data_IF_170869679486
#
_entry.id   IF_170869679486
#
_cell.length_a   1.000
_cell.length_b   1.000
_cell.length_c   1.000
_cell.angle_alpha   90.00
_cell.angle_beta   90.00
_cell.angle_gamma   90.00
#
_symmetry.space_group_name_H-M   'P 1'
#
loop_
_entity.id
_entity.type
_entity.pdbx_description
1 polymer ?
#
# COMPACT_ATOMS: atom_id res chain seq x y z
N UNK A 1 5.18 21.76 37.15
CA UNK A 1 6.44 20.86 37.56
C UNK A 1 6.72 19.85 36.41
N UNK A 2 8.09 19.87 36.09
CA UNK A 2 8.77 19.09 34.88
C UNK A 2 9.52 18.16 35.07
N UNK A 3 9.59 16.91 35.11
CA UNK A 3 10.77 16.23 35.67
C UNK A 3 11.65 15.75 34.23
N UNK A 4 12.76 15.36 34.20
CA UNK A 4 13.81 15.31 33.48
C UNK A 4 14.26 14.34 33.79
N UNK A 5 14.47 12.52 33.40
CA UNK A 5 15.50 11.81 33.58
C UNK A 5 15.72 11.40 32.30
N UNK A 6 16.88 10.29 32.36
CA UNK A 6 17.46 9.47 31.30
C UNK A 6 18.37 10.44 29.82
N UNK A 7 18.26 11.70 30.36
CA UNK A 7 18.90 13.17 29.29
C UNK A 7 20.25 13.19 29.21
N UNK A 8 20.30 13.50 28.02
CA UNK A 8 21.82 14.48 28.33
C UNK A 8 21.86 15.48 28.01
N UNK A 9 22.05 16.47 29.13
CA UNK A 9 21.68 18.06 28.94
C UNK A 9 23.25 18.73 29.51
N UNK A 10 23.96 19.88 28.34
CA UNK A 10 24.69 20.18 28.33
C UNK A 10 24.45 21.04 29.48
N UNK A 11 25.96 20.63 30.81
CA UNK A 11 25.64 21.73 31.90
C UNK A 11 24.79 21.24 33.06
N UNK A 12 24.45 19.79 32.61
CA UNK A 12 23.99 19.51 33.85
C UNK A 12 22.06 20.21 33.80
N UNK A 13 21.85 20.19 35.30
CA UNK A 13 20.94 20.71 36.36
C UNK A 13 21.15 22.34 36.33
N UNK A 14 22.06 22.74 36.34
CA UNK A 14 22.79 24.18 36.13
C UNK A 14 22.52 24.69 34.71
N UNK A 15 22.81 24.11 33.17
CA UNK A 15 22.10 24.31 32.01
C UNK A 15 20.68 24.55 32.05
N UNK A 16 19.41 24.49 32.78
CA UNK A 16 18.53 24.95 32.76
C UNK A 16 18.11 26.18 33.12
N UNK A 17 17.68 26.74 32.04
CA UNK A 17 17.17 27.87 32.19
C UNK A 17 15.72 27.91 32.12
N UNK A 18 15.08 28.42 33.69
CA UNK A 18 13.75 28.68 33.85
C UNK A 18 13.24 29.95 33.94
N UNK A 19 11.91 30.13 33.75
CA UNK A 19 11.44 31.75 34.33
C UNK A 19 11.25 31.82 35.62
N UNK A 20 11.82 30.68 36.74
CA UNK A 20 10.90 31.28 38.05
C UNK A 20 9.57 30.53 38.69
N UNK A 21 8.57 30.36 37.44
CA UNK A 21 7.69 29.50 37.62
C UNK A 21 7.81 27.81 37.47
N UNK A 22 8.99 27.06 37.60
CA UNK A 22 9.27 26.06 37.37
C UNK A 22 9.60 25.13 38.96
N UNK A 23 8.68 23.66 39.00
CA UNK A 23 9.15 22.88 39.71
C UNK A 23 9.79 21.98 39.47
N UNK A 24 10.96 21.72 39.07
CA UNK A 24 12.20 20.94 38.28
C UNK A 24 12.57 19.26 39.38
N UNK A 25 12.25 18.51 39.17
CA UNK A 25 12.79 17.47 39.22
C UNK A 25 13.75 16.62 38.40
N UNK A 26 15.02 17.07 38.58
CA UNK A 26 16.03 16.58 37.81
C UNK A 26 16.40 15.42 38.32
N UNK A 27 16.13 13.86 37.46
CA UNK A 27 16.43 12.62 38.06
C UNK A 27 17.98 11.98 38.01
N UNK A 28 18.50 11.76 39.20
CA UNK A 28 19.81 11.03 39.73
C UNK A 28 20.65 10.25 38.11
N UNK A 29 19.99 9.53 37.12
CA UNK A 29 20.07 9.02 35.92
C UNK A 29 20.30 9.71 34.82
N UNK A 30 20.33 10.91 34.86
CA UNK A 30 21.05 12.25 33.80
C UNK A 30 22.31 11.97 33.54
N UNK A 31 22.50 12.46 32.51
CA UNK A 31 24.75 12.59 31.87
C UNK A 31 24.87 13.59 31.82
N UNK A 32 26.12 14.26 32.08
CA UNK A 32 26.16 15.64 32.72
C UNK A 32 27.82 15.61 31.88
N UNK A 33 28.23 14.72 30.99
CA UNK A 33 29.23 14.37 30.69
C UNK A 33 29.45 14.28 29.11
N UNK A 34 30.84 14.48 28.58
CA UNK A 34 30.44 14.39 27.12
C UNK A 34 30.69 13.01 26.48
N UNK A 35 30.45 12.66 25.83
CA UNK A 35 29.65 11.23 24.73
C UNK A 35 31.12 10.73 24.38
N UNK A 36 31.86 11.86 23.87
CA UNK A 36 33.02 10.80 23.55
C UNK A 36 32.92 10.78 22.30
N UNK A 37 32.31 11.12 20.71
CA UNK A 37 32.05 10.24 19.45
C UNK A 37 33.92 9.90 18.91
N UNK A 38 33.66 9.23 17.93
CA UNK A 38 34.87 8.93 17.15
C UNK A 38 35.14 10.32 16.21
N UNK A 39 34.30 10.79 15.63
CA UNK A 39 34.35 11.59 14.22
C UNK A 39 33.50 12.11 14.07
N UNK A 40 32.60 13.54 14.66
CA UNK A 40 31.42 13.90 14.85
C UNK A 40 31.23 14.94 13.73
N UNK A 41 32.38 15.59 13.39
CA UNK A 41 32.58 16.76 12.23
C UNK A 41 32.38 15.83 10.83
N UNK A 42 32.76 14.69 10.51
CA UNK A 42 32.53 13.56 9.46
C UNK A 42 31.32 12.98 9.63
N UNK A 43 30.40 13.07 10.48
CA UNK A 43 28.96 12.44 10.53
C UNK A 43 29.52 10.56 11.47
N UNK A 44 30.35 10.72 11.64
CA UNK A 44 30.75 9.18 12.74
C UNK A 44 30.43 9.65 14.20
N UNK A 45 29.28 9.46 14.64
CA UNK A 45 28.74 9.08 15.90
C UNK A 45 28.94 8.06 16.65
N UNK A 46 29.14 7.06 16.34
CA UNK A 46 30.16 5.86 17.18
C UNK A 46 30.76 6.48 18.19
N UNK A 47 30.38 5.75 19.49
CA UNK A 47 31.07 5.78 21.00
C UNK A 47 32.52 5.76 20.79
N UNK A 48 33.83 6.41 21.27
CA UNK A 48 34.91 5.98 21.78
C UNK A 48 34.98 4.60 22.99
N UNK A 49 36.02 3.80 22.61
CA UNK A 49 36.35 2.70 23.42
C UNK A 49 36.20 3.63 25.21
N UNK A 50 36.64 4.83 25.31
CA UNK A 50 36.56 5.24 26.78
C UNK A 50 35.40 5.89 27.01
N UNK A 51 34.88 6.23 26.21
CA UNK A 51 33.65 6.83 26.03
C UNK A 51 33.15 6.89 27.70
N UNK A 52 32.84 7.36 28.52
CA UNK A 52 31.91 7.29 29.61
C UNK A 52 30.19 7.04 29.13
N UNK A 53 29.96 7.15 28.43
CA UNK A 53 28.39 6.59 27.81
C UNK A 53 28.89 4.66 27.43
N UNK A 54 29.67 4.42 26.79
CA UNK A 54 30.62 3.15 26.72
C UNK A 54 29.77 2.26 27.86
N UNK A 55 28.80 1.47 27.42
CA UNK A 55 27.91 0.48 28.22
C UNK A 55 26.84 1.18 29.33
N UNK A 56 26.49 2.22 29.75
CA UNK A 56 26.13 2.71 30.59
C UNK A 56 24.58 3.55 30.13
N UNK A 57 24.51 2.93 28.57
CA UNK A 57 22.86 2.83 28.66
C UNK A 57 22.67 1.38 29.60
N UNK A 58 21.19 1.22 29.73
CA UNK A 58 20.34 0.67 30.08
C UNK A 58 20.30 0.25 28.47
N UNK A 59 20.61 -1.40 28.12
CA UNK A 59 20.09 -1.48 26.49
C UNK A 59 18.74 -1.25 26.53
N UNK A 60 18.41 -0.02 25.88
CA UNK A 60 17.34 0.32 25.52
C UNK A 60 16.98 -1.05 24.42
N UNK A 61 16.21 -2.08 24.78
CA UNK A 61 15.86 -3.28 24.25
C UNK A 61 17.38 -4.08 24.58
N UNK A 62 17.35 -5.20 25.44
CA UNK A 62 17.12 -6.77 24.96
C UNK A 62 16.77 -5.97 23.60
N UNK A 63 17.42 -6.03 22.28
CA UNK A 63 17.11 -6.06 20.78
C UNK A 63 15.60 -6.64 20.94
N UNK A 64 14.53 -6.02 20.73
CA UNK A 64 13.44 -7.00 20.70
C UNK A 64 13.74 -7.69 19.23
N UNK A 65 13.70 -8.89 19.53
CA UNK A 65 14.39 -9.66 17.91
C UNK A 65 14.04 -9.00 16.87
N UNK A 66 15.34 -8.64 16.33
CA UNK A 66 15.79 -7.51 15.41
C UNK A 66 14.57 -7.61 14.62
N UNK A 67 13.46 -6.65 14.86
CA UNK A 67 12.50 -6.57 14.01
C UNK A 67 12.51 -7.02 12.29
N UNK A 68 11.63 -8.15 11.56
CA UNK A 68 12.26 -9.03 10.73
C UNK A 68 12.97 -7.78 9.73
N UNK A 69 14.43 -8.68 9.64
CA UNK A 69 15.40 -7.80 8.92
C UNK A 69 14.87 -7.55 7.51
N UNK A 70 14.14 -8.33 6.96
CA UNK A 70 13.31 -8.28 5.97
C UNK A 70 12.34 -8.67 5.32
N UNK A 71 11.42 -8.82 4.07
CA UNK A 71 10.21 -8.11 4.19
C UNK A 71 9.90 -10.38 4.04
N UNK A 72 10.42 -11.13 3.76
CA UNK A 72 10.42 -12.48 3.83
C UNK A 72 10.32 -12.99 5.64
N UNK A 73 11.26 -12.32 6.40
CA UNK A 73 10.60 -12.78 7.44
C UNK A 73 9.49 -12.20 7.95
N UNK A 74 8.87 -10.87 7.79
CA UNK A 74 8.05 -10.42 8.08
C UNK A 74 6.80 -11.31 7.38
N UNK A 75 6.99 -11.84 6.26
CA UNK A 75 5.73 -12.65 5.24
C UNK A 75 5.61 -14.24 6.77
N UNK A 76 6.80 -14.62 7.34
CA UNK A 76 7.04 -15.42 8.05
C UNK A 76 6.31 -15.24 9.41
N UNK A 77 6.36 -13.74 10.01
CA UNK A 77 5.46 -13.50 11.19
C UNK A 77 4.22 -12.97 11.32
N UNK A 78 3.94 -13.09 10.14
CA UNK A 78 2.75 -12.57 9.38
C UNK A 78 1.85 -14.17 9.47
N UNK A 79 2.57 -14.79 8.96
CA UNK A 79 2.00 -16.63 9.24
C UNK A 79 1.58 -17.04 10.27
N UNK A 80 2.79 -16.66 11.40
CA UNK A 80 2.93 -17.11 12.65
C UNK A 80 1.43 -16.60 13.19
N UNK A 81 1.44 -14.86 12.80
CA UNK A 81 -0.50 -14.23 13.38
C UNK A 81 -1.14 -15.33 12.90
N UNK A 82 -1.12 -15.84 11.60
CA UNK A 82 -2.55 -16.60 11.44
C UNK A 82 -2.79 -17.60 11.83
N UNK A 83 -1.99 -18.66 12.10
CA UNK A 83 -1.33 -19.62 13.00
C UNK A 83 -2.24 -19.24 14.28
N UNK A 84 -1.97 -18.18 15.01
CA UNK A 84 -2.58 -17.83 16.41
C UNK A 84 -3.73 -17.71 16.06
N UNK A 85 -4.42 -17.03 15.08
CA UNK A 85 -5.43 -17.29 14.96
C UNK A 85 -6.54 -18.27 14.81
N UNK A 86 -5.66 -19.35 14.29
CA UNK A 86 -6.15 -20.59 14.10
C UNK A 86 -6.60 -21.57 15.98
N UNK A 87 -5.23 -21.47 16.38
CA UNK A 87 -5.30 -21.99 17.19
C UNK A 87 -6.20 -21.32 18.78
N UNK A 88 -6.31 -19.97 18.59
CA UNK A 88 -7.32 -19.41 19.43
C UNK A 88 -8.85 -20.00 19.22
N UNK A 89 -9.03 -20.24 17.84
CA UNK A 89 -10.49 -20.78 17.72
C UNK A 89 -11.39 -19.65 16.79
N UNK A 90 -10.46 -18.59 16.56
CA UNK A 90 -11.61 -17.17 16.19
C UNK A 90 -11.25 -17.69 14.40
N UNK A 91 -10.43 -18.38 13.71
CA UNK A 91 -10.49 -19.35 12.47
C UNK A 91 -10.38 -20.90 12.79
N UNK A 92 -11.25 -21.26 11.41
CA UNK A 92 -11.25 -22.89 11.48
C UNK A 92 -10.03 -23.53 10.58
N UNK A 93 -9.76 -24.38 10.66
CA UNK A 93 -8.39 -25.06 9.63
C UNK A 93 -8.47 -24.35 8.27
N UNK A 94 -9.97 -24.53 7.89
CA UNK A 94 -10.29 -24.44 6.38
C UNK A 94 -10.40 -22.69 5.86
N UNK A 95 -10.44 -22.29 7.02
CA UNK A 95 -10.27 -20.75 6.61
C UNK A 95 -8.84 -19.74 6.94
N UNK A 96 -7.90 -21.03 7.95
CA UNK A 96 -6.41 -20.61 8.42
C UNK A 96 -6.19 -21.12 6.62
N UNK A 97 -6.29 -22.47 5.98
CA UNK A 97 -5.24 -22.76 5.25
C UNK A 97 -5.89 -21.60 3.83
N UNK A 98 -6.86 -21.66 3.77
CA UNK A 98 -7.63 -19.94 2.95
C UNK A 98 -7.10 -19.00 3.23
N UNK A 99 -6.30 -18.05 3.88
CA UNK A 99 -5.74 -17.18 3.65
C UNK A 99 -3.72 -17.59 3.74
N UNK A 100 -3.30 -18.40 4.71
CA UNK A 100 -2.50 -19.30 4.89
C UNK A 100 -1.36 -19.60 3.62
N UNK A 101 -2.32 -20.22 2.50
CA UNK A 101 -1.91 -20.75 1.13
C UNK A 101 -1.15 -19.60 0.33
N UNK A 102 -1.51 -17.74 0.53
CA UNK A 102 -1.22 -16.89 -0.06
C UNK A 102 0.22 -16.24 0.75
N UNK A 103 0.34 -16.51 2.03
CA UNK A 103 1.15 -16.14 2.51
C UNK A 103 3.13 -17.29 2.30
N UNK A 104 2.59 -18.34 2.48
CA UNK A 104 3.26 -19.33 1.68
C UNK A 104 3.53 -19.16 0.29
N UNK A 105 2.84 -19.16 -0.68
CA UNK A 105 2.86 -18.64 -2.08
C UNK A 105 4.16 -17.40 -2.06
N UNK A 106 3.24 -16.28 -1.05
CA UNK A 106 4.35 -14.51 -1.35
C UNK A 106 5.49 -15.52 -0.45
N UNK A 107 5.94 -16.19 0.37
CA UNK A 107 7.08 -16.36 1.05
C UNK A 107 8.47 -17.27 -0.12
N UNK A 108 7.32 -17.82 -0.73
CA UNK A 108 8.63 -18.77 -2.09
C UNK A 108 8.30 -17.94 -3.07
N UNK A 109 7.72 -17.22 -3.27
CA UNK A 109 8.01 -16.22 -4.89
C UNK A 109 8.77 -15.05 -4.25
N UNK A 110 8.99 -14.64 -3.00
CA UNK A 110 10.27 -13.74 -2.43
C UNK A 110 11.43 -14.37 -2.47
N UNK A 111 11.67 -15.68 -1.88
CA UNK A 111 12.94 -15.92 -1.84
C UNK A 111 13.13 -17.22 -3.16
N UNK A 112 12.31 -16.62 -4.19
CA UNK A 112 13.16 -16.67 -5.72
C UNK A 112 12.88 -15.40 -6.44
N UNK A 113 13.13 -14.15 -6.06
CA UNK A 113 13.44 -12.81 -6.09
C UNK A 113 12.16 -12.42 -7.26
N UNK A 114 11.14 -13.03 -7.05
CA UNK A 114 10.09 -12.71 -8.12
C UNK A 114 9.00 -11.99 -7.27
N UNK A 115 9.56 -10.68 -6.95
CA UNK A 115 8.50 -9.67 -6.69
C UNK A 115 7.19 -9.42 -7.23
N UNK A 116 6.91 -9.18 -8.24
CA UNK A 116 5.69 -8.92 -8.92
C UNK A 116 5.21 -10.21 -8.63
N UNK A 117 5.32 -11.67 -8.12
CA UNK A 117 4.27 -12.54 -7.93
C UNK A 117 4.20 -12.31 -6.38
N UNK A 118 5.19 -11.86 -5.37
CA UNK A 118 5.23 -11.79 -3.53
C UNK A 118 4.10 -11.01 -3.60
N UNK A 119 4.55 -9.58 -4.54
CA UNK A 119 3.45 -8.61 -4.40
C UNK A 119 1.83 -8.90 -4.43
N UNK A 120 1.66 -9.63 -5.10
CA UNK A 120 0.23 -10.15 -5.86
C UNK A 120 -0.31 -11.48 -5.18
N UNK A 121 0.46 -11.97 -4.12
CA UNK A 121 -0.20 -12.76 -3.67
C UNK A 121 -0.41 -12.19 -1.87
N UNK A 122 0.55 -10.98 -1.96
CA UNK A 122 0.06 -10.07 -0.45
C UNK A 122 -1.23 -9.27 -0.32
N UNK A 123 -1.31 -9.16 -1.65
CA UNK A 123 -2.71 -8.17 -1.82
C UNK A 123 -3.93 -9.23 -2.10
N UNK A 124 -3.35 -10.31 -2.35
CA UNK A 124 -4.75 -11.34 -2.41
C UNK A 124 -4.94 -12.02 -1.19
N UNK A 125 -3.95 -11.76 -0.21
CA UNK A 125 -3.86 -12.24 1.15
C UNK A 125 -4.78 -11.02 1.86
N UNK A 126 -4.58 -9.66 1.57
CA UNK A 126 -5.48 -8.60 2.41
C UNK A 126 -7.08 -8.53 1.62
N UNK A 127 -6.96 -9.31 0.53
CA UNK A 127 -8.96 -9.45 -0.29
C UNK A 127 -9.04 -10.55 0.60
N UNK A 128 -8.46 -11.46 0.82
CA UNK A 128 -9.32 -12.49 1.79
C UNK A 128 -9.16 -12.76 3.10
N UNK A 129 -8.50 -11.68 3.83
CA UNK A 129 -8.37 -11.13 5.09
C UNK A 129 -9.65 -10.11 5.23
N UNK A 130 -9.89 -9.38 3.98
CA UNK A 130 -11.49 -8.36 4.51
C UNK A 130 -12.48 -9.14 3.94
N UNK A 131 -12.39 -9.96 3.03
CA UNK A 131 -13.59 -10.98 2.78
C UNK A 131 -13.97 -11.73 4.23
N UNK A 132 -13.18 -12.24 4.82
CA UNK A 132 -13.48 -12.82 6.05
C UNK A 132 -14.30 -11.92 7.12
N UNK A 133 -13.88 -10.42 7.56
CA UNK A 133 -14.01 -9.29 7.93
C UNK A 133 -15.10 -9.30 7.06
N UNK A 134 -15.55 -9.02 5.80
CA UNK A 134 -17.06 -8.38 5.38
C UNK A 134 -18.36 -9.73 6.24
N UNK A 135 -17.78 -10.97 5.94
CA UNK A 135 -18.70 -12.17 6.02
C UNK A 135 -18.94 -12.11 7.75
N UNK A 136 -18.39 -10.78 8.72
CA UNK A 136 -18.16 -11.51 10.20
C UNK A 136 -17.80 -12.66 10.61
N UNK A 137 -16.70 -13.55 9.79
CA UNK A 137 -16.22 -14.39 10.24
C UNK A 137 -15.24 -13.98 11.12
N UNK A 138 -14.51 -13.42 10.75
CA UNK A 138 -13.08 -12.78 11.51
C UNK A 138 -13.51 -11.26 11.76
N UNK A 139 -13.00 -11.02 13.39
CA UNK A 139 -13.48 -9.45 13.98
C UNK A 139 -12.56 -8.29 13.31
N UNK A 140 -13.24 -7.37 13.63
CA UNK A 140 -12.64 -6.35 12.42
C UNK A 140 -11.20 -5.93 13.02
N UNK A 141 -11.17 -5.71 14.34
CA UNK A 141 -10.24 -5.41 14.83
C UNK A 141 -8.62 -6.26 14.33
N UNK A 142 -8.60 -7.67 14.56
CA UNK A 142 -8.25 -8.81 14.12
C UNK A 142 -7.72 -8.53 12.19
N UNK A 143 -8.93 -8.31 12.19
CA UNK A 143 -8.56 -8.21 10.13
C UNK A 143 -7.90 -6.97 10.01
N UNK A 144 -8.09 -5.80 10.62
CA UNK A 144 -7.38 -4.75 9.95
C UNK A 144 -5.82 -5.09 10.61
N UNK A 145 -5.49 -5.75 11.99
CA UNK A 145 -4.29 -5.57 12.14
C UNK A 145 -3.32 -6.79 11.17
N UNK A 146 -4.24 -7.66 10.77
CA UNK A 146 -3.70 -8.93 9.65
C UNK A 146 -3.40 -7.72 8.81
N UNK A 147 -3.73 -6.75 8.06
CA UNK A 147 -4.35 -5.94 6.64
C UNK A 147 -2.67 -4.96 7.21
N UNK A 148 -2.75 -4.55 8.29
CA UNK A 148 -1.09 -3.21 8.70
C UNK A 148 -0.43 -4.16 8.68
N UNK A 149 -0.07 -5.52 9.06
CA UNK A 149 0.89 -5.98 8.88
C UNK A 149 1.34 -6.63 7.56
N UNK A 150 0.41 -6.64 6.55
CA UNK A 150 0.80 -7.01 5.56
C UNK A 150 1.34 -5.62 4.72
N UNK A 151 0.54 -4.79 4.94
CA UNK A 151 0.80 -3.14 4.82
C UNK A 151 2.25 -3.25 4.90
N UNK A 152 2.75 -3.43 6.11
CA UNK A 152 4.65 -3.26 6.23
C UNK A 152 4.86 -3.96 5.88
N UNK A 153 4.87 -5.41 5.33
CA UNK A 153 5.77 -6.20 4.15
C UNK A 153 5.81 -5.76 3.02
N UNK A 154 4.78 -4.99 2.40
CA UNK A 154 4.66 -4.43 1.29
C UNK A 154 5.54 -2.82 0.94
N UNK A 155 5.34 -2.63 2.56
CA UNK A 155 6.15 -1.01 2.13
C UNK A 155 7.61 -1.52 2.31
N UNK A 156 8.11 -2.62 3.51
CA UNK A 156 9.77 -3.19 2.91
C UNK A 156 10.44 -3.98 1.99
N UNK A 157 9.30 -4.56 0.92
CA UNK A 157 9.59 -5.04 -0.14
C UNK A 157 9.66 -3.25 -0.46
N UNK A 158 9.04 -3.09 -0.93
CA UNK A 158 9.17 -1.24 -1.67
C UNK A 158 10.22 -0.74 -1.35
N UNK A 159 10.85 -1.21 -0.15
CA UNK A 159 12.12 -0.03 -0.14
C UNK A 159 13.74 -1.33 -0.65
N UNK A 160 13.35 -2.77 -0.34
CA UNK A 160 14.54 -3.49 -1.04
C UNK A 160 13.96 -3.53 -2.44
N UNK A 161 13.18 -3.07 -3.28
CA UNK A 161 13.26 -3.23 -4.52
C UNK A 161 12.30 -1.70 -5.12
N UNK A 162 13.16 -1.31 -5.14
CA UNK A 162 12.91 0.68 -6.44
C UNK A 162 12.14 0.26 -7.50
N UNK A 163 11.91 -1.46 -7.92
CA UNK A 163 10.93 -1.36 -8.89
C UNK A 163 9.26 -1.34 -8.53
N UNK A 164 9.28 -2.16 -7.46
CA UNK A 164 8.21 -2.86 -6.45
C UNK A 164 7.69 -1.29 -5.75
N UNK A 165 8.78 -0.47 -5.19
CA UNK A 165 8.76 0.69 -4.45
C UNK A 165 8.12 1.54 -5.40
N UNK A 166 8.15 2.02 -6.45
CA UNK A 166 7.69 2.78 -7.35
C UNK A 166 6.29 2.15 -7.95
N UNK A 167 6.16 0.80 -8.02
CA UNK A 167 4.75 0.42 -8.14
C UNK A 167 3.58 0.51 -7.00
N UNK A 168 4.05 0.16 -5.84
CA UNK A 168 3.48 0.40 -4.33
C UNK A 168 3.03 1.81 -3.69
N UNK A 169 4.34 2.54 -4.27
CA UNK A 169 3.71 3.99 -4.14
C UNK A 169 3.26 4.90 -5.07
N UNK A 170 2.39 3.89 -5.98
CA UNK A 170 1.00 4.46 -6.51
C UNK A 170 -0.29 4.79 -5.56
N UNK A 171 0.47 6.08 -5.09
CA UNK A 171 -0.31 7.01 -4.16
C UNK A 171 -2.14 6.95 -4.85
N UNK A 172 -3.15 6.93 -4.23
CA UNK A 172 -4.34 7.06 -4.58
C UNK A 172 -4.57 8.14 -5.24
N UNK A 173 -4.14 8.76 -5.60
CA UNK A 173 -3.93 9.79 -6.76
C UNK A 173 -3.47 9.52 -8.09
N UNK A 174 -2.63 8.44 -7.95
CA UNK A 174 -2.15 7.79 -9.32
C UNK A 174 -3.13 6.95 -10.17
N UNK A 175 -3.77 6.08 -9.13
CA UNK A 175 -5.30 5.28 -9.59
C UNK A 175 -6.39 5.85 -9.79
N UNK A 176 -6.67 6.91 -9.02
CA UNK A 176 -7.56 7.86 -9.51
C UNK A 176 -7.20 9.40 -10.97
N UNK A 177 -7.21 8.99 -12.09
CA UNK A 177 -6.95 9.86 -13.08
C UNK A 177 -7.59 11.58 -12.61
N UNK A 178 -6.30 12.59 -12.91
CA UNK A 178 -6.61 13.46 -12.48
C UNK A 178 -7.73 14.67 -13.46
N UNK A 179 -7.77 14.00 -14.79
CA UNK A 179 -8.63 14.51 -15.57
C UNK A 179 -9.81 13.34 -16.37
N UNK A 180 -10.66 13.60 -16.53
CA UNK A 180 -11.99 12.74 -17.24
C UNK A 180 -11.08 12.25 -18.88
N UNK A 181 -11.26 11.04 -19.07
CA UNK A 181 -10.56 10.64 -20.27
C UNK A 181 -11.55 9.51 -20.81
N UNK A 182 -11.11 9.55 -22.01
CA UNK A 182 -11.64 8.55 -23.06
C UNK A 182 -10.76 7.84 -23.58
N UNK A 183 -10.18 6.58 -23.91
CA UNK A 183 -8.38 6.69 -24.63
C UNK A 183 -9.27 6.34 -26.10
N UNK A 184 -8.33 6.06 -27.15
CA UNK A 184 -8.41 4.98 -28.19
C UNK A 184 -8.85 3.78 -27.87
N UNK A 185 -9.56 2.79 -28.59
CA UNK A 185 -9.67 1.35 -28.39
C UNK A 185 -8.69 0.74 -28.68
N UNK A 186 -8.30 -0.39 -28.46
CA UNK A 186 -7.36 -0.99 -28.52
C UNK A 186 -7.79 -2.73 -28.52
N UNK A 187 -7.36 -3.28 -30.21
CA UNK A 187 -6.50 -3.07 -30.92
C UNK A 187 -7.52 -1.85 -31.73
N UNK A 188 -6.92 -1.45 -32.49
CA UNK A 188 -7.88 -0.46 -33.48
C UNK A 188 -6.97 -0.10 -34.77
N UNK A 189 -7.74 -0.84 -35.95
CA UNK A 189 -8.36 -1.76 -36.07
C UNK A 189 -8.42 -3.00 -35.71
N UNK A 190 -9.93 -3.83 -34.90
CA UNK A 190 -9.86 -4.45 -34.35
C UNK A 190 -10.75 -5.63 -35.12
N UNK A 191 -10.98 -6.91 -34.63
CA UNK A 191 -11.63 -8.05 -34.75
C UNK A 191 -12.33 -8.32 -33.98
N UNK A 192 -13.82 -8.47 -34.16
CA UNK A 192 -14.71 -9.29 -33.00
C UNK A 192 -14.96 -8.44 -31.76
N UNK A 193 -13.68 -7.94 -31.04
CA UNK A 193 -14.12 -7.16 -29.90
C UNK A 193 -12.49 -6.42 -29.99
N UNK A 194 -12.94 -5.14 -29.03
CA UNK A 194 -12.17 -3.79 -28.54
C UNK A 194 -12.20 -3.73 -27.25
N UNK A 195 -10.98 -3.44 -26.78
CA UNK A 195 -11.14 -2.57 -25.00
C UNK A 195 -10.72 -0.89 -25.03
N UNK A 196 -11.99 -0.63 -24.22
CA UNK A 196 -12.10 1.02 -24.32
C UNK A 196 -11.45 1.21 -22.44
N UNK A 197 -10.61 2.41 -22.32
CA UNK A 197 -10.06 2.37 -20.94
C UNK A 197 -10.66 3.90 -21.16
N UNK A 198 -11.10 4.15 -19.65
CA UNK A 198 -12.10 5.69 -19.57
C UNK A 198 -11.31 5.49 -18.05
N UNK A 199 -11.15 6.81 -18.09
CA UNK A 199 -10.84 7.53 -16.55
C UNK A 199 -12.26 8.84 -15.75
N UNK A 200 -11.97 8.37 -14.47
CA UNK A 200 -12.59 9.41 -13.55
C UNK A 200 -12.02 10.09 -12.51
N UNK A 201 -12.19 11.16 -12.27
CA UNK A 201 -11.20 11.87 -11.07
C UNK A 201 -11.74 11.56 -9.93
N UNK A 202 -13.39 11.78 -9.91
CA UNK A 202 -14.31 11.48 -8.98
C UNK A 202 -15.87 10.55 -9.71
N UNK A 203 -16.11 10.33 -8.70
CA UNK A 203 -17.12 9.03 -8.49
C UNK A 203 -18.49 10.10 -9.35
N UNK A 204 -18.77 9.42 -10.09
CA UNK A 204 -19.92 10.16 -11.20
C UNK A 204 -20.49 9.31 -11.86
N UNK A 205 -21.57 9.47 -12.19
CA UNK A 205 -23.06 9.14 -13.07
C UNK A 205 -22.23 9.06 -14.90
N UNK A 206 -21.50 7.90 -15.50
CA UNK A 206 -21.34 7.75 -17.15
C UNK A 206 -22.45 7.00 -17.66
N UNK A 207 -22.07 7.53 -19.04
CA UNK A 207 -22.82 6.83 -20.35
C UNK A 207 -21.79 6.54 -21.30
N UNK A 208 -21.82 5.43 -21.58
CA UNK A 208 -20.87 4.76 -22.35
C UNK A 208 -21.53 4.31 -23.61
N UNK A 209 -21.51 5.04 -25.06
CA UNK A 209 -22.50 4.71 -26.08
C UNK A 209 -21.89 4.49 -27.10
N UNK A 210 -22.49 3.57 -28.26
CA UNK A 210 -21.95 2.97 -29.86
C UNK A 210 -22.60 3.50 -30.62
N UNK A 211 -22.27 4.51 -31.30
CA UNK A 211 -22.87 4.66 -32.61
C UNK A 211 -22.31 4.05 -33.85
N UNK A 212 -22.81 4.12 -34.97
CA UNK A 212 -22.51 3.97 -36.32
C UNK A 212 -22.27 5.11 -36.87
N UNK A 213 -21.82 5.25 -38.33
CA UNK A 213 -21.80 6.70 -39.19
C UNK A 213 -23.22 7.35 -39.53
N UNK A 214 -24.41 7.04 -39.27
CA UNK A 214 -25.38 7.54 -39.28
C UNK A 214 -25.98 8.49 -37.84
N UNK A 215 -25.36 7.89 -37.17
CA UNK A 215 -25.80 8.63 -35.48
C UNK A 215 -26.88 7.66 -34.96
N UNK A 216 -27.34 6.57 -35.49
CA UNK A 216 -27.76 5.58 -35.10
C UNK A 216 -27.25 5.05 -33.53
N UNK A 217 -27.91 4.91 -32.45
CA UNK A 217 -27.11 4.32 -31.48
C UNK A 217 -27.31 2.66 -31.92
N UNK A 218 -26.21 2.25 -31.56
CA UNK A 218 -26.11 0.50 -31.95
C UNK A 218 -26.34 -0.19 -30.48
N UNK A 219 -25.10 0.60 -29.01
CA UNK A 219 -25.26 -0.57 -28.17
C UNK A 219 -24.83 0.35 -27.02
N UNK A 220 -25.84 0.55 -25.24
CA UNK A 220 -25.08 1.45 -24.92
C UNK A 220 -23.84 0.68 -24.01
N UNK A 221 -23.05 0.67 -23.72
CA UNK A 221 -21.70 -0.20 -22.67
C UNK A 221 -21.82 0.30 -21.58
N UNK A 222 -22.33 1.32 -21.01
CA UNK A 222 -22.08 1.63 -19.38
C UNK A 222 -23.24 2.76 -19.33
N UNK A 223 -24.35 2.66 -18.32
CA UNK A 223 -25.52 3.85 -18.13
C UNK A 223 -25.53 3.49 -16.74
N UNK A 224 -24.66 4.20 -15.95
CA UNK A 224 -24.58 4.47 -14.32
C UNK A 224 -24.02 5.01 -13.26
N UNK A 225 -23.74 4.84 -12.62
CA UNK A 225 -22.72 5.44 -11.11
C UNK A 225 -21.90 4.72 -11.02
N UNK A 226 -20.59 5.08 -11.90
CA UNK A 226 -18.88 4.22 -11.54
C UNK A 226 -18.56 5.10 -10.12
N UNK A 227 -17.32 4.44 -9.91
CA UNK A 227 -16.33 5.24 -8.47
C UNK A 227 -15.45 5.89 -9.10
N UNK A 228 -14.41 6.52 -8.54
CA UNK A 228 -13.18 7.47 -9.02
C UNK A 228 -12.61 6.06 -9.40
N UNK A 229 -11.55 6.56 -10.09
CA UNK A 229 -10.92 5.70 -11.28
C UNK A 229 -10.66 5.17 -12.39
N UNK A 230 -9.70 4.24 -12.71
CA UNK A 230 -9.32 3.64 -13.92
C UNK A 230 -10.29 2.34 -14.24
N UNK A 231 -11.37 2.98 -15.60
CA UNK A 231 -11.89 1.27 -15.44
C UNK A 231 -11.90 0.94 -16.92
N UNK A 232 -11.84 -0.04 -17.39
CA UNK A 232 -11.90 -0.57 -18.70
C UNK A 232 -13.13 -1.84 -19.33
N UNK A 233 -13.57 -1.14 -20.37
CA UNK A 233 -14.61 -2.06 -20.65
C UNK A 233 -14.26 -2.58 -21.90
N UNK A 234 -14.84 -3.74 -22.67
CA UNK A 234 -14.91 -4.48 -23.91
C UNK A 234 -15.78 -4.36 -24.48
N UNK A 235 -16.35 -3.92 -25.62
CA UNK A 235 -17.19 -3.42 -26.86
C UNK A 235 -17.34 -5.30 -27.72
N UNK A 236 -17.43 -6.17 -27.95
CA UNK A 236 -17.71 -6.89 -28.84
C UNK A 236 -19.00 -6.64 -29.95
N UNK A 237 -18.49 -6.43 -31.37
CA UNK A 237 -19.17 -6.07 -32.40
C UNK A 237 -19.30 -7.40 -33.34
N UNK A 238 -19.23 -8.76 -33.35
CA UNK A 238 -19.94 -9.83 -33.93
C UNK A 238 -21.02 -9.74 -34.81
N UNK A 239 -22.28 -9.31 -34.09
CA UNK A 239 -23.14 -9.25 -34.30
C UNK A 239 -23.32 -8.05 -35.24
N UNK A 240 -22.54 -7.46 -35.52
CA UNK A 240 -22.64 -5.77 -36.14
C UNK A 240 -21.74 -6.12 -37.27
N UNK A 241 -22.13 -4.87 -39.00
CA UNK A 241 -21.66 -5.17 -39.91
C UNK A 241 -19.95 -4.68 -39.68
N UNK A 242 -19.27 -4.94 -40.54
CA UNK A 242 -17.92 -4.52 -40.65
C UNK A 242 -17.99 -3.11 -40.96
N UNK A 243 -16.80 -2.03 -40.39
CA UNK A 243 -17.18 -0.21 -40.56
C UNK A 243 -16.63 0.60 -39.29
N UNK A 244 -16.96 1.65 -39.60
CA UNK A 244 -16.76 2.56 -38.60
C UNK A 244 -17.51 2.87 -37.67
N UNK A 245 -17.41 3.21 -36.22
CA UNK A 245 -17.63 3.23 -35.37
C UNK A 245 -17.48 4.42 -34.26
N UNK A 246 -18.42 5.03 -33.68
CA UNK A 246 -18.25 6.03 -33.06
C UNK A 246 -18.30 5.45 -31.37
N UNK A 247 -18.05 5.33 -30.68
CA UNK A 247 -17.66 5.61 -29.17
C UNK A 247 -17.98 6.67 -28.65
N UNK A 248 -18.63 7.25 -27.60
CA UNK A 248 -18.88 8.75 -27.03
C UNK A 248 -19.37 8.02 -25.44
N UNK A 249 -18.33 8.70 -24.78
CA UNK A 249 -18.33 9.01 -23.33
C UNK A 249 -19.12 10.36 -22.69
N UNK A 250 -20.30 10.11 -21.75
CA UNK A 250 -20.71 11.47 -21.25
C UNK A 250 -20.83 11.12 -19.39
N UNK A 251 -20.73 12.10 -19.01
CA UNK A 251 -20.19 11.85 -17.53
C UNK A 251 -20.52 13.81 -16.90
N UNK A 252 -21.41 14.23 -16.37
CA UNK A 252 -21.80 15.27 -16.22
C UNK A 252 -21.49 16.39 -16.83
N UNK A 253 -20.48 17.55 -16.81
CA UNK A 253 -20.09 18.60 -18.28
C UNK A 253 -19.45 17.90 -19.18
N UNK A 254 -18.31 16.66 -19.12
CA UNK A 254 -17.56 15.91 -19.75
C UNK A 254 -18.23 14.93 -21.01
N UNK A 255 -17.68 15.59 -22.20
CA UNK A 255 -17.93 14.57 -23.48
C UNK A 255 -16.82 14.42 -24.26
N UNK A 256 -16.42 13.04 -24.24
CA UNK A 256 -15.49 12.51 -25.42
C UNK A 256 -15.76 11.68 -26.33
N UNK A 257 -15.91 11.51 -27.51
CA UNK A 257 -15.83 10.78 -28.38
C UNK A 257 -14.51 10.35 -29.03
N UNK A 258 -14.28 8.74 -29.37
CA UNK A 258 -13.59 8.21 -30.20
C UNK A 258 -14.12 7.35 -31.36
N UNK A 259 -13.49 7.22 -32.77
CA UNK A 259 -13.74 6.44 -33.77
C UNK A 259 -12.52 5.32 -33.95
N UNK A 260 -13.97 4.02 -33.81
CA UNK A 260 -12.81 2.60 -33.92
C UNK A 260 -13.50 2.26 -35.63
N UNK A 261 -12.33 1.37 -35.69
CA UNK A 261 -12.80 0.69 -37.27
C UNK A 261 -12.80 -1.03 -37.29
N UNK A 262 -14.13 -1.61 -36.94
CA UNK A 262 -13.90 -2.87 -36.90
C UNK A 262 -14.55 -3.09 -38.31
N UNK A 263 -13.22 -4.74 -38.30
CA UNK A 263 -12.53 -5.32 -39.37
C UNK A 263 -13.42 -6.87 -38.99
N UNK A 264 -13.37 -7.80 -39.75
CA UNK A 264 -13.88 -9.00 -40.27
C UNK A 264 -12.98 -9.98 -40.47
#
# INVERSE_FOLDING_TARGET
>A
HVSISNSDVEGGEEGIADNGNCDLDYGEDNMDEDPLFNDPKNGDFTLDEDSPCAGRGMGAYDDPPMGPANAGEMIEALMDTVDALGANGMLNVNQVEFIMSRLERALDFYNNDQIFWTVWFMLDFDIRVAALVFWGILPRDEGHELIEASNAVLRQIGEENAEAGKALQLSGDDLVPSDHYLTQNYPNPFNSSTKIAYGLPEAAKVTITVYDMTGRQVTKLVDGYQPAGRHELCWNAQSNPAGVYLVRMQTGNFSSTRQMMFIK
#
